data_IF_503787651486
#
_entry.id   IF_503787651486
#
_cell.length_a   1.000
_cell.length_b   1.000
_cell.length_c   1.000
_cell.angle_alpha   90.00
_cell.angle_beta   90.00
_cell.angle_gamma   90.00
#
_symmetry.space_group_name_H-M   'P 1'
#
loop_
_entity.id
_entity.type
_entity.pdbx_description
1 polymer ?
#
# COMPACT_ATOMS: atom_id res chain seq x y z
N UNK A 1 -14.19 13.63 12.23
CA UNK A 1 -13.72 14.59 10.97
C UNK A 1 -14.80 15.28 10.84
N UNK A 2 -15.78 14.74 9.49
CA UNK A 2 -16.62 14.84 8.67
C UNK A 2 -17.46 16.10 9.78
N UNK A 3 -18.00 14.57 10.88
CA UNK A 3 -19.33 15.42 11.69
C UNK A 3 -18.76 16.46 12.88
N UNK A 4 -17.32 16.45 12.71
CA UNK A 4 -16.99 17.71 13.91
C UNK A 4 -15.96 18.89 13.36
N UNK A 5 -15.83 19.01 12.07
CA UNK A 5 -14.99 20.03 11.56
C UNK A 5 -15.97 21.30 11.11
N UNK A 6 -16.45 22.84 11.84
CA UNK A 6 -17.02 23.63 11.40
C UNK A 6 -16.70 23.58 9.93
N UNK A 7 -18.35 24.23 9.68
CA UNK A 7 -18.36 23.99 8.30
C UNK A 7 -17.16 25.47 7.19
N UNK A 8 -16.79 25.72 7.85
CA UNK A 8 -15.66 26.98 7.03
C UNK A 8 -14.54 26.20 6.69
N UNK A 9 -14.03 25.37 7.88
CA UNK A 9 -12.79 24.47 7.82
C UNK A 9 -13.40 23.63 6.95
N UNK A 10 -14.65 22.89 6.97
CA UNK A 10 -15.10 21.96 6.25
C UNK A 10 -15.00 22.06 5.08
N UNK A 11 -14.91 22.95 4.26
CA UNK A 11 -15.43 23.62 2.98
C UNK A 11 -13.96 24.15 2.38
N UNK A 12 -12.76 24.75 3.76
CA UNK A 12 -11.61 24.56 3.18
C UNK A 12 -10.66 23.45 2.57
N UNK A 13 -11.43 22.27 3.49
CA UNK A 13 -10.99 20.69 3.06
C UNK A 13 -11.24 19.76 1.80
N UNK A 14 -12.72 20.88 0.96
CA UNK A 14 -13.51 19.85 0.24
C UNK A 14 -13.68 18.72 0.67
N UNK A 15 -14.40 18.81 2.05
CA UNK A 15 -14.88 18.00 2.86
C UNK A 15 -16.89 17.51 2.12
N UNK A 16 -17.21 16.65 2.17
CA UNK A 16 -18.64 16.22 1.93
C UNK A 16 -19.16 15.41 2.94
N UNK A 17 -20.43 14.88 2.76
CA UNK A 17 -20.50 13.62 3.69
C UNK A 17 -20.04 12.54 3.13
N UNK A 18 -20.13 11.28 4.70
CA UNK A 18 -19.28 10.20 4.75
C UNK A 18 -19.90 9.39 3.32
N UNK A 19 -21.31 9.01 2.74
CA UNK A 19 -21.89 8.68 1.78
C UNK A 19 -20.88 9.37 0.70
N UNK A 20 -20.71 9.93 0.91
CA UNK A 20 -19.80 10.55 -0.97
C UNK A 20 -18.36 9.86 -0.96
N UNK A 21 -17.61 9.07 0.27
CA UNK A 21 -16.45 8.94 -0.35
C UNK A 21 -16.53 7.09 -0.34
N UNK A 22 -15.99 6.53 -1.58
CA UNK A 22 -15.87 5.39 -1.72
C UNK A 22 -14.73 4.68 -0.46
N UNK A 23 -14.29 5.40 0.04
CA UNK A 23 -13.74 4.37 1.05
C UNK A 23 -14.53 4.58 2.72
N UNK A 24 -15.40 5.00 2.70
CA UNK A 24 -16.28 5.55 3.74
C UNK A 24 -17.99 4.29 3.55
N UNK A 25 -18.13 4.30 2.43
CA UNK A 25 -19.47 3.75 2.24
C UNK A 25 -19.34 2.18 1.95
N UNK A 26 -18.08 1.73 1.58
CA UNK A 26 -18.43 0.04 1.31
C UNK A 26 -18.86 -0.68 2.25
N UNK A 27 -19.14 -0.43 3.65
CA UNK A 27 -19.83 -1.12 4.66
C UNK A 27 -21.38 -1.05 4.63
N UNK A 28 -21.96 -0.52 4.12
CA UNK A 28 -23.19 0.18 3.76
C UNK A 28 -23.92 1.11 4.56
N UNK A 29 -23.80 1.08 5.45
CA UNK A 29 -23.72 2.24 6.86
C UNK A 29 -22.34 2.77 7.08
N UNK A 30 -22.91 4.50 7.21
CA UNK A 30 -21.48 5.23 7.78
C UNK A 30 -21.54 5.52 9.15
N UNK A 31 -23.26 4.96 9.99
CA UNK A 31 -23.71 5.58 11.15
C UNK A 31 -23.49 4.27 12.31
N UNK A 32 -22.65 4.59 13.73
CA UNK A 32 -22.58 4.10 14.67
C UNK A 32 -23.61 3.49 15.80
N UNK A 33 -24.69 3.10 15.77
CA UNK A 33 -25.95 3.35 16.88
C UNK A 33 -24.96 3.73 18.08
N UNK A 34 -25.32 4.56 18.59
CA UNK A 34 -24.83 4.82 20.22
C UNK A 34 -23.70 5.60 20.09
N UNK A 35 -22.81 5.92 18.61
CA UNK A 35 -21.78 6.53 18.75
C UNK A 35 -22.22 8.10 18.31
N UNK A 36 -21.22 8.87 18.87
CA UNK A 36 -21.21 10.74 18.35
C UNK A 36 -20.21 11.13 17.77
N UNK A 37 -19.91 10.85 16.64
CA UNK A 37 -18.68 10.91 16.07
C UNK A 37 -18.29 12.54 15.63
N UNK A 38 -19.22 13.80 16.03
CA UNK A 38 -18.87 15.04 16.82
C UNK A 38 -18.29 14.79 17.83
N UNK A 39 -18.52 14.66 18.98
CA UNK A 39 -18.11 14.34 20.53
C UNK A 39 -16.67 14.10 20.60
N UNK A 40 -16.52 12.67 19.72
CA UNK A 40 -15.04 12.27 19.69
C UNK A 40 -14.24 12.57 18.88
N UNK A 41 -14.61 13.56 17.79
CA UNK A 41 -13.82 14.64 17.20
C UNK A 41 -13.30 15.84 18.42
N UNK A 42 -14.33 16.04 19.06
CA UNK A 42 -13.69 17.10 20.07
C UNK A 42 -12.91 16.38 21.51
N UNK A 43 -13.27 15.19 21.10
CA UNK A 43 -11.69 14.47 22.24
C UNK A 43 -10.60 14.40 21.54
N UNK A 44 -10.43 14.48 20.34
CA UNK A 44 -9.48 13.61 19.59
C UNK A 44 -8.76 15.29 19.53
N UNK A 45 -9.57 16.73 19.69
CA UNK A 45 -8.47 17.94 19.07
C UNK A 45 -8.45 18.22 20.54
N UNK A 46 -9.13 18.01 21.78
CA UNK A 46 -8.60 17.99 23.43
C UNK A 46 -7.10 17.31 23.31
N UNK A 47 -7.07 15.80 22.96
CA UNK A 47 -6.18 15.52 22.80
C UNK A 47 -4.86 15.77 22.06
N UNK A 48 -5.04 16.39 21.15
CA UNK A 48 -3.94 16.94 19.96
C UNK A 48 -3.66 18.13 20.87
N UNK A 49 -4.17 18.91 21.32
CA UNK A 49 -3.86 20.26 21.89
C UNK A 49 -3.16 19.85 23.24
N UNK A 50 -3.10 18.66 24.44
CA UNK A 50 -2.02 17.99 25.48
C UNK A 50 -1.15 17.95 24.80
N UNK A 51 -1.14 17.27 23.49
CA UNK A 51 0.05 16.35 22.85
C UNK A 51 1.12 17.63 22.35
N UNK A 52 0.55 19.46 22.47
CA UNK A 52 1.21 20.44 21.55
C UNK A 52 1.16 20.17 20.32
N UNK A 53 0.36 19.65 20.10
CA UNK A 53 -0.40 19.65 18.29
C UNK A 53 -0.71 21.42 17.67
N UNK A 54 0.23 21.90 17.22
CA UNK A 54 0.08 23.28 16.82
C UNK A 54 -1.24 23.41 15.47
N UNK A 55 -1.69 24.72 15.52
CA UNK A 55 -2.70 24.50 14.41
C UNK A 55 -2.51 24.24 12.89
N UNK A 56 -1.19 24.45 12.40
CA UNK A 56 -0.71 24.06 11.29
C UNK A 56 -0.33 22.38 11.15
N UNK A 57 -0.15 22.05 12.09
CA UNK A 57 0.06 20.36 12.62
C UNK A 57 -1.41 20.18 12.14
N UNK A 58 -2.41 20.50 13.03
CA UNK A 58 -3.74 19.95 13.09
C UNK A 58 -4.02 19.81 11.70
N UNK A 59 -3.93 20.96 11.22
CA UNK A 59 -4.45 21.07 9.63
C UNK A 59 -3.97 20.41 8.35
N UNK A 60 -2.76 20.21 8.93
CA UNK A 60 -1.86 19.15 7.80
C UNK A 60 -2.28 17.83 8.07
N UNK A 61 -2.65 17.26 9.11
CA UNK A 61 -3.26 16.16 9.42
C UNK A 61 -4.46 16.20 8.35
N UNK A 62 -5.57 17.28 8.75
CA UNK A 62 -6.64 17.01 8.47
C UNK A 62 -6.74 17.13 6.68
N UNK A 63 -5.81 17.82 5.77
CA UNK A 63 -5.20 18.14 4.65
C UNK A 63 -4.92 16.88 4.07
N UNK A 64 -4.21 15.78 4.61
CA UNK A 64 -3.86 14.27 4.60
C UNK A 64 -5.17 13.17 4.48
N UNK A 65 -5.76 13.70 5.74
CA UNK A 65 -7.16 12.78 5.78
C UNK A 65 -7.93 13.39 4.97
N UNK A 66 -8.07 14.66 4.25
CA UNK A 66 -9.28 14.57 3.73
C UNK A 66 -8.59 14.42 1.70
N UNK A 67 -7.47 14.31 1.60
CA UNK A 67 -6.66 13.74 0.58
C UNK A 67 -7.28 12.72 0.13
N UNK A 68 -6.95 11.56 1.35
CA UNK A 68 -7.03 10.32 1.15
C UNK A 68 -8.50 9.60 0.71
N UNK A 69 -9.30 10.76 1.26
CA UNK A 69 -10.97 10.60 0.94
C UNK A 69 -11.23 10.46 -0.40
N UNK A 70 -10.63 12.05 -1.13
CA UNK A 70 -10.55 12.57 -2.12
C UNK A 70 -10.12 11.38 -3.33
N UNK A 71 -8.77 10.77 -3.10
CA UNK A 71 -7.87 9.63 -3.69
C UNK A 71 -8.79 8.79 -3.54
N UNK A 72 -9.59 8.40 -2.88
CA UNK A 72 -10.57 6.76 -2.76
C UNK A 72 -11.23 7.14 -4.04
N UNK A 73 -12.13 8.69 -4.30
CA UNK A 73 -13.42 8.92 -5.54
C UNK A 73 -12.48 8.99 -6.77
N UNK A 74 -11.25 8.55 -6.83
CA UNK A 74 -10.50 9.07 -8.18
C UNK A 74 -10.99 7.75 -8.92
N UNK A 75 -11.60 8.28 -10.17
CA UNK A 75 -11.99 6.98 -11.13
C UNK A 75 -11.17 6.97 -12.20
N UNK A 76 -10.74 6.06 -12.77
CA UNK A 76 -9.81 5.40 -13.88
C UNK A 76 -11.06 4.89 -15.16
N UNK A 77 -10.66 5.48 -16.13
CA UNK A 77 -10.97 4.81 -17.56
C UNK A 77 -10.21 3.99 -18.37
N UNK A 78 -10.52 2.90 -19.24
CA UNK A 78 -9.21 2.41 -19.95
C UNK A 78 -9.49 3.16 -21.22
N UNK A 79 -8.68 3.36 -22.07
CA UNK A 79 -8.81 3.53 -23.64
C UNK A 79 -8.07 2.59 -24.58
N UNK A 80 -8.66 2.29 -25.49
CA UNK A 80 -8.02 1.68 -26.76
C UNK A 80 -7.76 2.58 -27.82
N UNK A 81 -6.67 2.85 -28.38
CA UNK A 81 -6.68 3.57 -29.79
C UNK A 81 -5.63 2.43 -30.59
N UNK A 82 -5.81 2.27 -31.50
CA UNK A 82 -5.01 1.42 -32.99
C UNK A 82 -3.87 1.22 -32.09
N UNK A 83 -3.24 1.68 -32.06
CA UNK A 83 -1.59 1.76 -31.34
C UNK A 83 -1.14 1.85 -29.79
N UNK A 84 -1.73 2.32 -29.08
CA UNK A 84 -1.50 2.62 -27.58
C UNK A 84 -3.01 1.62 -26.69
N UNK A 85 -2.89 0.92 -25.91
CA UNK A 85 -4.22 1.02 -24.93
C UNK A 85 -3.21 1.68 -23.54
N UNK A 86 -4.49 2.46 -22.96
CA UNK A 86 -4.07 3.33 -21.62
C UNK A 86 -5.19 3.08 -20.77
N UNK A 87 -4.95 4.45 -19.56
CA UNK A 87 -5.64 4.92 -18.82
C UNK A 87 -5.71 5.89 -18.82
N UNK A 88 -6.62 7.02 -18.51
CA UNK A 88 -7.39 8.24 -18.43
C UNK A 88 -7.87 8.32 -17.00
N UNK A 89 -7.38 9.42 -16.38
CA UNK A 89 -8.45 9.93 -15.05
C UNK A 89 -9.85 10.47 -15.60
N UNK A 90 -10.80 10.19 -15.09
CA UNK A 90 -12.14 10.24 -15.10
C UNK A 90 -12.54 11.91 -14.30
N UNK A 91 -11.94 11.42 -13.13
CA UNK A 91 -12.32 12.63 -12.41
C UNK A 91 -11.48 13.14 -12.09
N UNK A 92 -10.62 14.48 -13.09
CA UNK A 92 -10.07 15.10 -12.96
C UNK A 92 -10.02 16.41 -11.44
N UNK A 93 -11.19 16.60 -11.66
CA UNK A 93 -11.62 17.44 -10.24
C UNK A 93 -10.51 16.82 -8.87
N UNK A 94 -11.21 15.60 -8.45
CA UNK A 94 -10.47 14.36 -7.65
C UNK A 94 -8.99 14.89 -7.39
N UNK A 95 -8.45 14.81 -8.74
CA UNK A 95 -7.01 14.86 -8.85
C UNK A 95 -6.45 16.52 -8.39
N UNK A 96 -7.32 17.41 -8.71
CA UNK A 96 -7.25 18.99 -8.34
C UNK A 96 -7.51 19.60 -6.83
N UNK A 97 -8.34 18.80 -6.28
CA UNK A 97 -8.74 18.87 -4.95
C UNK A 97 -7.42 17.82 -4.04
N UNK A 98 -7.29 16.69 -4.55
CA UNK A 98 -6.03 16.26 -4.00
C UNK A 98 -4.46 16.95 -3.75
N UNK A 99 -4.19 17.46 -4.98
CA UNK A 99 -2.70 17.54 -5.24
C UNK A 99 -3.30 19.70 -4.16
N UNK A 100 -4.12 19.48 -4.70
CA UNK A 100 -3.95 21.33 -3.98
C UNK A 100 -4.17 21.19 -2.09
N UNK A 101 -4.33 19.98 -1.85
CA UNK A 101 -4.51 19.32 0.12
C UNK A 101 -3.16 18.68 -0.20
N UNK A 102 -2.79 18.40 -0.76
CA UNK A 102 -1.26 17.75 -0.41
C UNK A 102 -0.18 19.06 -1.17
N UNK A 103 -0.06 20.28 -1.43
CA UNK A 103 0.39 21.15 -2.18
C UNK A 103 1.12 20.30 -2.71
N UNK A 104 1.29 19.06 -4.22
CA UNK A 104 1.66 18.61 -4.96
C UNK A 104 1.23 19.20 -6.56
N UNK A 105 2.41 19.04 -7.49
CA UNK A 105 2.12 19.25 -8.41
C UNK A 105 0.32 18.39 -8.90
N UNK A 106 -0.53 19.00 -9.86
CA UNK A 106 -1.64 17.91 -10.35
C UNK A 106 -1.27 17.15 -11.14
N UNK A 107 -0.58 17.49 -12.27
CA UNK A 107 0.40 17.36 -13.42
C UNK A 107 0.93 15.75 -13.19
N UNK A 108 1.68 15.96 -12.05
CA UNK A 108 2.58 14.90 -11.78
C UNK A 108 1.94 13.88 -10.96
N UNK A 109 0.96 14.16 -10.11
CA UNK A 109 0.06 13.58 -9.37
C UNK A 109 -0.61 12.61 -9.92
N UNK A 110 -1.04 13.37 -11.75
CA UNK A 110 -2.29 12.72 -12.59
C UNK A 110 -1.24 12.17 -12.88
N UNK A 111 -0.52 12.26 -13.67
CA UNK A 111 0.74 11.45 -14.67
C UNK A 111 1.05 10.07 -13.29
N UNK A 112 1.70 10.29 -12.11
CA UNK A 112 1.59 9.22 -11.01
C UNK A 112 0.35 8.37 -11.15
N UNK A 113 -0.38 8.52 -11.05
CA UNK A 113 -1.94 7.51 -10.85
C UNK A 113 -2.22 7.07 -11.94
N UNK A 114 -1.75 7.20 -13.50
CA UNK A 114 -1.92 7.01 -14.47
C UNK A 114 -0.97 6.09 -15.52
N UNK A 115 0.46 6.79 -15.24
CA UNK A 115 1.43 6.17 -15.95
C UNK A 115 1.38 4.57 -15.66
N UNK A 116 1.26 3.89 -13.98
CA UNK A 116 0.90 2.51 -13.89
C UNK A 116 -0.28 1.99 -14.78
N UNK A 117 -1.11 2.73 -15.22
CA UNK A 117 -2.39 2.09 -15.92
C UNK A 117 -2.35 2.62 -17.13
N UNK A 118 -1.52 3.34 -17.49
CA UNK A 118 -1.30 3.21 -19.14
C UNK A 118 -0.86 2.28 -19.66
N UNK A 119 0.33 1.84 -18.75
CA UNK A 119 0.96 0.09 -18.99
C UNK A 119 -0.20 -1.04 -18.39
N UNK A 120 -1.35 -0.61 -18.43
CA UNK A 120 -2.39 -1.25 -18.27
C UNK A 120 -3.16 -1.29 -19.53
N UNK A 121 -2.77 -1.63 -20.74
CA UNK A 121 -3.79 -2.99 -21.48
C UNK A 121 -4.43 -3.61 -20.46
N UNK A 122 -5.77 -4.02 -21.12
CA UNK A 122 -5.88 -5.36 -20.44
C UNK A 122 -5.13 -6.43 -20.25
N UNK A 123 -3.78 -6.33 -20.37
CA UNK A 123 -3.21 -7.04 -19.28
C UNK A 123 -1.92 -6.49 -18.24
N UNK A 124 -2.08 -7.14 -17.35
CA UNK A 124 -1.60 -6.55 -16.43
C UNK A 124 0.06 -5.77 -16.82
N UNK A 125 0.66 -5.51 -15.59
CA UNK A 125 2.24 -4.96 -15.91
C UNK A 125 3.24 -6.14 -16.07
N UNK A 126 2.16 -7.64 -15.29
CA UNK A 126 2.94 -8.89 -15.81
C UNK A 126 3.50 -9.41 -17.04
N UNK A 127 2.71 -8.64 -18.24
CA UNK A 127 3.09 -8.94 -19.56
C UNK A 127 4.24 -7.88 -19.98
N UNK A 128 4.52 -6.92 -19.59
CA UNK A 128 5.45 -6.05 -19.88
C UNK A 128 6.69 -6.19 -19.14
N UNK A 129 6.41 -7.00 -17.72
CA UNK A 129 7.68 -7.58 -17.34
C UNK A 129 7.82 -9.65 -17.90
N UNK A 130 6.83 -9.87 -18.48
CA UNK A 130 7.07 -11.16 -19.27
C UNK A 130 7.74 -10.80 -20.82
N UNK A 131 7.75 -9.82 -21.47
CA UNK A 131 8.59 -9.28 -22.52
C UNK A 131 9.40 -8.80 -22.17
N UNK A 132 10.11 -8.01 -20.91
CA UNK A 132 11.27 -7.62 -20.95
C UNK A 132 11.99 -8.79 -19.74
N UNK A 133 11.33 -9.51 -19.74
CA UNK A 133 12.28 -10.33 -18.91
C UNK A 133 12.85 -11.61 -20.30
N UNK A 134 11.94 -11.69 -21.27
CA UNK A 134 12.82 -12.69 -22.22
C UNK A 134 12.97 -12.44 -23.27
N UNK A 135 13.31 -11.02 -23.35
CA UNK A 135 14.94 -10.92 -24.22
C UNK A 135 16.20 -10.41 -23.67
N UNK A 136 16.07 -10.04 -22.11
CA UNK A 136 17.51 -10.89 -21.10
C UNK A 136 17.60 -11.89 -20.97
N UNK A 137 16.28 -12.93 -21.12
CA UNK A 137 17.47 -14.29 -20.82
C UNK A 137 17.45 -15.18 -22.13
N UNK A 138 17.07 -14.74 -23.23
CA UNK A 138 17.83 -15.59 -24.24
C UNK A 138 19.32 -15.54 -24.63
N UNK A 139 20.40 -14.54 -24.09
CA UNK A 139 21.29 -14.53 -24.06
C UNK A 139 22.49 -15.21 -22.65
N UNK A 140 21.24 -15.63 -21.72
CA UNK A 140 21.44 -16.50 -20.44
C UNK A 140 21.16 -18.07 -20.61
N UNK A 141 20.29 -18.23 -21.48
CA UNK A 141 19.63 -19.51 -21.84
C UNK A 141 20.29 -20.50 -22.26
N UNK A 142 21.45 -20.19 -22.92
CA UNK A 142 22.85 -21.28 -23.52
C UNK A 142 23.28 -21.79 -22.10
N UNK A 143 23.57 -21.31 -21.27
CA UNK A 143 24.32 -21.39 -20.32
C UNK A 143 24.13 -22.61 -19.02
N UNK A 144 22.88 -22.28 -18.25
CA UNK A 144 22.72 -23.76 -17.32
C UNK A 144 21.45 -23.64 -16.88
N UNK A 145 20.56 -24.59 -17.26
CA UNK A 145 19.55 -26.10 -17.28
C UNK A 145 19.06 -26.45 -16.07
N UNK A 146 19.26 -25.38 -14.93
CA UNK A 146 18.20 -26.10 -13.53
C UNK A 146 17.74 -24.16 -13.16
N UNK A 147 16.44 -24.29 -12.81
CA UNK A 147 15.47 -24.13 -11.73
C UNK A 147 14.59 -22.51 -11.05
N UNK A 148 13.31 -22.83 -11.55
CA UNK A 148 12.41 -21.70 -10.80
C UNK A 148 11.27 -20.70 -11.81
N UNK A 149 10.53 -21.29 -11.70
CA UNK A 149 9.20 -20.80 -12.46
C UNK A 149 8.84 -19.23 -11.58
N UNK A 150 8.31 -18.41 -12.77
CA UNK A 150 7.42 -17.16 -12.40
C UNK A 150 6.93 -17.02 -11.31
N UNK A 151 7.07 -16.58 -10.20
CA UNK A 151 6.37 -16.32 -8.68
C UNK A 151 4.96 -15.66 -8.79
N UNK A 152 3.88 -16.18 -9.28
CA UNK A 152 2.30 -16.24 -9.02
C UNK A 152 1.85 -16.20 -7.70
N UNK A 153 0.70 -15.90 -7.06
CA UNK A 153 0.20 -16.50 -6.57
C UNK A 153 -0.22 -17.54 -6.07
N UNK A 154 -0.77 -17.94 -7.57
CA UNK A 154 -1.08 -19.75 -7.46
C UNK A 154 0.65 -20.02 -7.44
N UNK A 155 1.60 -20.17 -7.97
CA UNK A 155 2.73 -20.65 -8.10
C UNK A 155 2.71 -20.49 -6.15
N UNK A 156 2.76 -19.48 -5.92
CA UNK A 156 3.15 -19.43 -4.37
C UNK A 156 1.89 -20.28 -3.59
N UNK A 157 0.76 -20.58 -3.77
CA UNK A 157 0.37 -21.64 -3.26
C UNK A 157 0.43 -23.23 -3.52
N UNK A 158 0.74 -23.34 -4.57
CA UNK A 158 1.37 -24.25 -5.23
C UNK A 158 2.44 -24.76 -4.16
N UNK A 159 3.38 -24.23 -4.23
CA UNK A 159 4.93 -24.47 -3.23
C UNK A 159 4.79 -24.63 -1.72
N UNK A 160 3.60 -23.30 -1.52
CA UNK A 160 3.23 -24.22 -0.31
C UNK A 160 2.13 -25.42 0.07
N UNK A 161 1.40 -25.65 -1.10
CA UNK A 161 0.67 -27.26 -0.91
C UNK A 161 1.90 -28.39 -0.77
N UNK A 162 2.98 -27.88 -1.60
CA UNK A 162 4.08 -28.88 -1.73
C UNK A 162 5.06 -29.20 -0.45
N UNK A 163 5.38 -28.03 -0.01
CA UNK A 163 6.31 -28.19 1.74
C UNK A 163 5.54 -28.39 2.26
N UNK A 164 4.10 -27.94 2.77
CA UNK A 164 3.53 -28.39 3.69
C UNK A 164 2.11 -28.89 3.53
N UNK A 165 2.04 -29.62 2.73
CA UNK A 165 0.74 -30.63 2.44
C UNK A 165 0.91 -31.83 3.80
N UNK A 166 2.14 -32.13 4.23
CA UNK A 166 1.98 -33.39 5.48
C UNK A 166 2.19 -33.04 6.50
N UNK A 167 1.83 -31.29 6.29
CA UNK A 167 1.99 -31.09 8.53
C UNK A 167 0.78 -30.90 8.77
N UNK A 168 0.21 -31.45 10.22
CA UNK A 168 -0.71 -31.75 10.63
C UNK A 168 -1.78 -30.44 11.09
N UNK A 169 -0.76 -29.19 11.18
CA UNK A 169 -1.39 -28.36 11.41
C UNK A 169 -1.93 -27.26 9.65
N UNK A 170 -1.36 -27.90 8.81
CA UNK A 170 -1.98 -27.06 7.44
C UNK A 170 -3.08 -27.99 6.73
N UNK A 171 -3.49 -27.60 6.02
CA UNK A 171 -4.95 -28.37 5.28
C UNK A 171 -4.72 -28.02 3.95
N UNK A 172 -5.12 -28.41 2.71
CA UNK A 172 -5.57 -28.56 1.49
C UNK A 172 -6.87 -28.23 1.14
N UNK A 173 -7.35 -27.94 0.55
CA UNK A 173 -8.98 -27.35 0.18
C UNK A 173 -9.32 -28.60 -0.44
N UNK A 174 -10.50 -29.24 -0.42
CA UNK A 174 -11.29 -30.20 -1.05
C UNK A 174 -11.19 -30.52 -2.20
N UNK A 175 -11.69 -28.93 -2.73
CA UNK A 175 -11.46 -28.24 -4.32
C UNK A 175 -10.44 -27.77 -4.89
N UNK A 176 -10.20 -27.75 -5.76
CA UNK A 176 -8.90 -26.57 -5.70
C UNK A 176 -9.50 -25.49 -6.12
N UNK A 177 -9.82 -24.53 -5.06
CA UNK A 177 -9.45 -23.45 -4.55
C UNK A 177 -8.31 -23.28 -4.31
N UNK A 178 -7.72 -21.22 -4.76
CA UNK A 178 -7.05 -20.71 -4.31
C UNK A 178 -6.80 -20.46 -2.79
N UNK A 179 -6.33 -21.24 -2.38
CA UNK A 179 -6.54 -21.07 -0.65
C UNK A 179 -6.03 -22.13 -0.02
N UNK A 180 -5.42 -22.16 1.39
CA UNK A 180 -5.16 -23.11 2.17
C UNK A 180 -5.38 -22.67 4.29
N UNK A 181 -5.86 -23.94 4.66
CA UNK A 181 -5.73 -23.67 6.12
C UNK A 181 -4.94 -24.10 7.04
N UNK A 182 -4.60 -23.24 7.62
CA UNK A 182 -3.88 -23.18 8.90
C UNK A 182 -4.63 -23.61 10.19
N UNK A 183 -4.15 -24.82 11.04
CA UNK A 183 -4.75 -24.98 12.28
C UNK A 183 -4.18 -24.35 13.21
N UNK A 184 -4.50 -23.06 13.92
CA UNK A 184 -4.16 -22.24 15.14
C UNK A 184 -4.40 -22.84 16.02
N UNK A 185 -3.97 -22.40 17.30
CA UNK A 185 -4.16 -22.83 18.99
C UNK A 185 -6.14 -22.40 19.09
N UNK A 186 -6.79 -21.57 18.50
CA UNK A 186 -8.00 -21.48 18.82
C UNK A 186 -9.00 -21.71 17.56
N UNK A 187 -8.71 -22.45 16.36
CA UNK A 187 -9.12 -23.29 15.79
C UNK A 187 -8.34 -23.01 14.22
N UNK A 188 -9.00 -23.44 13.39
CA UNK A 188 -9.28 -23.65 11.93
C UNK A 188 -9.18 -22.01 11.56
N UNK A 189 -7.98 -21.58 10.10
CA UNK A 189 -8.36 -20.47 9.35
C UNK A 189 -8.10 -20.99 8.28
N UNK A 190 -9.19 -20.60 6.95
CA UNK A 190 -8.75 -20.56 5.61
C UNK A 190 -8.20 -19.06 5.16
N UNK A 191 -7.15 -19.03 4.25
CA UNK A 191 -6.36 -17.90 3.91
C UNK A 191 -6.69 -18.07 2.20
N UNK A 192 -7.55 -17.32 2.05
CA UNK A 192 -7.20 -16.73 0.10
C UNK A 192 -6.03 -16.06 -0.04
N UNK A 193 -5.39 -16.71 -1.25
CA UNK A 193 -4.29 -16.18 -1.36
C UNK A 193 -4.07 -14.98 -2.53
N UNK A 194 -5.29 -15.02 -3.16
CA UNK A 194 -5.41 -13.87 -4.17
C UNK A 194 -5.10 -12.28 -3.59
N UNK A 195 -4.04 -11.97 -4.71
CA UNK A 195 -2.57 -10.53 -4.00
C UNK A 195 -2.13 -10.55 -2.93
N UNK A 196 -1.62 -11.92 -2.45
CA UNK A 196 -1.00 -12.07 -1.23
C UNK A 196 0.49 -11.33 -1.37
N UNK A 197 1.12 -11.77 -2.60
CA UNK A 197 2.48 -11.33 -2.85
C UNK A 197 2.16 -9.94 -3.30
N UNK A 198 1.25 -9.09 -3.99
CA UNK A 198 1.24 -7.71 -4.27
C UNK A 198 1.48 -7.01 -2.64
N UNK A 199 0.21 -7.52 -1.82
CA UNK A 199 0.01 -7.20 -0.62
C UNK A 199 1.56 -6.97 0.52
N UNK A 200 2.43 -8.19 0.22
CA UNK A 200 3.80 -8.25 0.50
C UNK A 200 4.50 -7.77 0.31
N UNK A 201 5.00 -7.25 -0.79
CA UNK A 201 5.79 -6.95 -1.69
C UNK A 201 5.95 -4.90 -1.39
N UNK A 202 5.03 -4.22 -1.12
CA UNK A 202 5.20 -3.38 -0.20
C UNK A 202 5.92 -1.95 -0.63
N UNK A 203 6.00 -1.89 -2.29
CA UNK A 203 7.39 -0.59 -2.81
C UNK A 203 6.41 0.23 -3.03
N UNK A 204 6.33 1.24 -2.62
CA UNK A 204 6.29 3.12 -2.84
C UNK A 204 7.39 3.10 -4.35
N UNK A 205 6.75 3.64 -5.11
CA UNK A 205 7.48 3.78 -6.43
C UNK A 205 8.65 5.23 -6.22
N UNK A 206 9.56 5.50 -7.09
CA UNK A 206 10.36 6.00 -6.68
C UNK A 206 9.52 7.80 -6.86
N UNK A 207 9.29 7.64 -8.17
CA UNK A 207 8.64 8.92 -8.58
C UNK A 207 7.61 9.44 -7.84
N UNK A 208 6.71 8.55 -7.14
CA UNK A 208 5.79 8.82 -6.29
C UNK A 208 6.81 9.60 -4.79
N UNK A 209 7.64 8.86 -4.39
CA UNK A 209 8.51 8.90 -3.44
C UNK A 209 8.85 10.57 -3.79
N UNK A 210 9.51 10.73 -4.67
CA UNK A 210 9.77 12.27 -5.05
C UNK A 210 9.06 13.32 -5.05
N UNK A 211 7.98 13.03 -5.93
CA UNK A 211 6.81 14.09 -5.58
C UNK A 211 6.31 14.94 -4.33
N UNK A 212 6.25 13.48 -3.30
CA UNK A 212 5.77 13.72 -1.82
C UNK A 212 6.55 14.52 -1.73
N UNK A 213 7.65 14.22 -1.46
CA UNK A 213 9.33 15.01 -0.89
C UNK A 213 9.30 16.29 -1.27
N UNK A 214 8.77 16.52 -2.66
CA UNK A 214 8.47 18.22 -3.27
C UNK A 214 6.91 18.54 -2.65
N UNK A 215 6.88 18.19 -2.04
CA UNK A 215 5.37 18.57 -1.38
C UNK A 215 5.71 20.11 -0.72
N UNK A 216 4.68 21.22 -0.82
CA UNK A 216 4.98 22.39 -0.12
C UNK A 216 4.53 22.11 1.77
N UNK A 217 3.83 21.15 1.90
CA UNK A 217 3.00 20.64 3.24
C UNK A 217 4.15 20.01 3.72
N UNK A 218 5.23 20.72 4.70
CA UNK A 218 6.58 20.10 5.10
C UNK A 218 6.10 19.16 5.83
N UNK A 219 4.81 18.85 6.51
CA UNK A 219 4.43 17.75 6.77
C UNK A 219 4.42 16.41 6.14
N UNK A 220 3.96 16.36 5.04
CA UNK A 220 3.92 15.52 3.78
C UNK A 220 5.54 15.51 3.58
N UNK A 221 6.55 16.45 3.39
CA UNK A 221 7.39 16.43 2.36
C UNK A 221 8.24 15.44 3.81
N UNK A 222 8.19 16.04 4.88
CA UNK A 222 9.11 15.33 6.29
C UNK A 222 8.98 14.07 6.48
N UNK A 223 7.72 13.42 6.33
CA UNK A 223 7.10 12.04 6.27
C UNK A 223 7.98 11.24 5.66
N UNK A 224 7.70 11.87 4.19
CA UNK A 224 8.49 11.04 3.22
C UNK A 224 9.87 11.50 2.81
N UNK A 225 10.80 12.33 3.65
CA UNK A 225 11.50 12.31 3.46
C UNK A 225 12.23 11.36 4.65
N UNK A 226 11.88 11.17 5.30
CA UNK A 226 12.33 10.44 6.57
C UNK A 226 12.11 8.74 6.06
N UNK A 227 11.29 8.54 5.17
CA UNK A 227 11.13 7.34 4.64
C UNK A 227 12.37 6.92 3.93
N UNK A 228 12.31 7.49 2.98
CA UNK A 228 13.02 7.54 1.80
C UNK A 228 14.70 7.25 2.73
N UNK A 229 15.48 7.77 3.45
CA UNK A 229 16.38 7.99 4.15
C UNK A 229 16.28 6.37 5.08
N UNK A 230 15.17 6.04 5.85
CA UNK A 230 15.19 4.80 6.12
C UNK A 230 15.55 3.21 5.16
N UNK A 231 15.20 3.60 3.82
CA UNK A 231 15.36 3.17 2.87
C UNK A 231 16.71 3.45 2.25
N UNK A 232 17.44 4.18 2.30
CA UNK A 232 18.44 4.73 1.95
C UNK A 232 19.38 3.59 2.84
N UNK A 233 19.20 4.00 4.04
CA UNK A 233 20.13 3.65 5.00
C UNK A 233 20.33 1.63 4.86
N UNK A 234 18.71 0.92 4.87
CA UNK A 234 18.58 -0.33 4.25
C UNK A 234 19.62 -0.77 3.37
N UNK A 235 19.61 0.24 2.31
CA UNK A 235 20.54 -0.27 0.87
C UNK A 235 22.00 -0.22 1.46
N UNK A 236 22.39 0.73 2.06
CA UNK A 236 23.87 1.32 2.61
C UNK A 236 24.22 0.03 3.74
N UNK A 237 23.83 -0.16 4.68
CA UNK A 237 24.01 -1.66 5.23
C UNK A 237 24.65 -2.46 4.62
N UNK A 238 23.61 -3.26 3.44
CA UNK A 238 24.07 -4.08 2.65
C UNK A 238 25.56 -3.88 1.91
N UNK A 239 25.87 -2.64 1.52
CA UNK A 239 27.09 -2.60 0.81
C UNK A 239 28.53 -2.85 1.86
N UNK A 240 28.36 -2.69 3.24
CA UNK A 240 29.72 -2.67 3.88
C UNK A 240 30.08 -3.82 4.72
N UNK A 241 28.69 -4.86 4.65
CA UNK A 241 28.83 -6.29 4.89
C UNK A 241 29.20 -6.99 3.59
N UNK A 242 30.56 -7.23 2.75
CA UNK A 242 30.53 -7.57 1.41
C UNK A 242 31.36 -8.73 1.66
N UNK A 243 31.22 -9.95 2.35
CA UNK A 243 32.34 -11.02 2.47
C UNK A 243 31.15 -12.00 2.95
N UNK A 244 30.93 -12.59 2.44
CA UNK A 244 30.11 -14.07 2.13
C UNK A 244 28.41 -13.80 1.99
N UNK A 245 28.00 -14.62 0.94
CA UNK A 245 27.32 -15.09 0.40
C UNK A 245 25.40 -15.20 1.59
N UNK A 246 25.09 -13.92 1.35
CA UNK A 246 24.07 -13.66 2.28
C UNK A 246 22.58 -13.40 1.95
N UNK A 247 21.82 -14.30 1.63
CA UNK A 247 20.20 -14.32 1.01
C UNK A 247 19.57 -12.88 0.97
N UNK A 248 19.47 -12.60 -0.44
CA UNK A 248 18.55 -11.24 -0.69
C UNK A 248 17.51 -11.29 0.12
N UNK A 249 17.07 -11.04 1.22
CA UNK A 249 16.11 -10.65 1.85
C UNK A 249 15.05 -9.56 2.07
N UNK A 250 14.15 -9.43 0.19
CA UNK A 250 13.49 -8.36 -0.28
C UNK A 250 12.71 -7.69 1.33
N UNK A 251 12.69 -6.56 1.27
CA UNK A 251 11.61 -5.79 2.62
C UNK A 251 10.49 -5.98 2.35
N UNK A 252 9.96 -6.73 2.54
CA UNK A 252 8.19 -7.26 2.31
C UNK A 252 7.85 -6.98 3.59
N UNK A 253 6.23 -7.11 3.98
CA UNK A 253 5.26 -6.87 4.97
C UNK A 253 5.85 -7.86 6.26
N UNK A 254 6.05 -8.78 5.49
CA UNK A 254 6.05 -10.18 6.22
C UNK A 254 7.12 -10.41 7.08
N UNK A 255 8.06 -9.84 6.26
CA UNK A 255 9.52 -10.14 6.98
C UNK A 255 9.62 -8.48 7.75
N UNK A 256 9.37 -7.59 7.85
CA UNK A 256 8.78 -6.28 9.27
C UNK A 256 7.77 -7.01 10.19
N UNK A 257 7.16 -7.53 9.22
CA UNK A 257 6.36 -8.40 10.92
C UNK A 257 6.56 -8.76 11.70
N UNK A 258 7.53 -9.88 10.62
CA UNK A 258 8.27 -10.99 12.01
C UNK A 258 9.63 -10.28 12.96
N UNK A 259 10.30 -9.55 12.05
CA UNK A 259 11.11 -8.82 13.15
C UNK A 259 11.09 -8.69 13.93
N UNK A 260 9.32 -7.03 14.09
CA UNK A 260 9.07 -6.46 14.74
C UNK A 260 8.52 -7.54 16.26
N UNK A 261 7.91 -8.79 15.70
CA UNK A 261 7.32 -9.69 16.76
C UNK A 261 8.78 -10.47 17.44
N UNK A 262 9.34 -10.49 16.93
CA UNK A 262 11.00 -11.05 17.76
C UNK A 262 11.21 -10.48 18.44
N UNK A 263 11.42 -9.10 18.13
CA UNK A 263 11.85 -7.71 19.01
C UNK A 263 10.99 -7.59 20.20
N UNK A 264 9.14 -7.70 20.28
CA UNK A 264 8.52 -7.78 20.99
C UNK A 264 8.75 -8.82 22.01
N UNK A 265 8.92 -10.22 21.81
CA UNK A 265 9.54 -11.06 22.28
C UNK A 265 10.74 -11.28 23.14
N UNK A 266 11.65 -10.54 22.56
CA UNK A 266 12.82 -10.38 23.29
C UNK A 266 12.66 -9.65 24.58
N UNK A 267 12.13 -8.58 23.85
CA UNK A 267 12.07 -7.61 25.12
C UNK A 267 11.03 -7.99 25.97
N UNK A 268 10.01 -8.81 25.80
CA UNK A 268 8.89 -9.28 26.65
C UNK A 268 10.21 -9.77 28.30
N UNK A 269 10.91 -11.02 27.24
CA UNK A 269 11.63 -11.83 27.96
C UNK A 269 12.72 -11.46 29.15
N UNK A 270 13.57 -10.10 28.55
CA UNK A 270 13.93 -9.45 29.33
C UNK A 270 13.45 -9.27 30.43
N UNK A 271 11.87 -8.82 30.72
CA UNK A 271 11.05 -8.10 31.80
C UNK A 271 10.38 -9.33 32.54
N UNK A 272 11.03 -10.49 32.38
CA UNK A 272 10.30 -11.36 33.26
C UNK A 272 11.34 -12.49 33.38
#
# INVERSE_FOLDING_TARGET
MLAGLPSKQRRSFYLQEAETYYYLNQGGDCVIPGKSDGEDFNRLLNSMEILSFNAEDQNSIFRILSSILHLGNVFFERYETDSQEGVSVVSAQEIRVVAELLQISPEALQKSVTYKLTDLTFNSFEQLCINYANEYLQFFFNKIVFKEEQATDHTFLQKCHYHHGNNPLYAKPKMPLPEFTIKHYAGKVTYQVQKFLDKNYDQLRQDVLDLFIQSKNKMVANLFVNHAEFLGQQKSQLRKNSTVTRRYQASTVAAKFQQSLLELVEKMERWL
#
